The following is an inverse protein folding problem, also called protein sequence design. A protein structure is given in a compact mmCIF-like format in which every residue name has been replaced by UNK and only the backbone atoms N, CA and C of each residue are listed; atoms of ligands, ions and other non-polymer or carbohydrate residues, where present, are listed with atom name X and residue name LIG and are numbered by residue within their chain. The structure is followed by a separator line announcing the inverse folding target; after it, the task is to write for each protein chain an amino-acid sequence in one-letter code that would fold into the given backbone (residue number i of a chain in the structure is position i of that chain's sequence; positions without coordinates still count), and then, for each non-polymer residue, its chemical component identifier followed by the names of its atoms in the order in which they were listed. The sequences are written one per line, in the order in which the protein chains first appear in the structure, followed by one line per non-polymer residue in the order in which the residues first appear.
data_IF_444263533755
#
_entry.id   IF_444263533755
#
_cell.length_a   1.000
_cell.length_b   1.000
_cell.length_c   1.000
_cell.angle_alpha   90.00
_cell.angle_beta   90.00
_cell.angle_gamma   90.00
#
_symmetry.space_group_name_H-M   'P 1'
#
loop_
_entity.id
_entity.type
_entity.pdbx_description
1 polymer ?
#
# COMPACT_ATOMS: atom_id res chain seq x y z
N UNK A 1 -8.07 3.98 -24.23
CA UNK A 1 -8.23 4.69 -22.64
C UNK A 1 -7.04 4.22 -21.74
N UNK A 2 -6.41 5.54 -21.63
CA UNK A 2 -5.58 4.75 -20.75
C UNK A 2 -5.73 4.30 -19.49
N UNK A 3 -5.45 3.66 -18.79
CA UNK A 3 -5.65 3.40 -17.56
C UNK A 3 -4.90 4.28 -16.78
N UNK A 4 -5.81 5.19 -15.82
CA UNK A 4 -5.20 5.72 -14.72
C UNK A 4 -3.81 4.83 -13.85
N UNK A 5 -2.91 5.69 -14.38
CA UNK A 5 -1.80 5.06 -14.18
C UNK A 5 -1.88 4.21 -12.59
N UNK A 6 -1.88 3.13 -12.16
CA UNK A 6 -1.59 2.56 -11.50
C UNK A 6 -0.60 3.03 -10.23
N UNK A 7 -0.65 3.98 -9.58
CA UNK A 7 0.51 4.59 -9.08
C UNK A 7 1.73 3.47 -8.91
N UNK A 8 2.47 3.77 -9.25
CA UNK A 8 4.00 2.83 -9.12
C UNK A 8 4.52 3.33 -7.87
N UNK A 9 4.33 1.90 -6.92
CA UNK A 9 4.65 1.68 -5.26
C UNK A 9 5.41 2.17 -4.93
N UNK A 10 6.68 1.89 -5.47
CA UNK A 10 7.92 2.04 -5.72
C UNK A 10 8.41 3.95 -5.43
N UNK A 11 8.00 4.39 -6.64
CA UNK A 11 7.93 5.88 -7.25
C UNK A 11 6.75 6.52 -6.34
N UNK A 12 6.48 6.45 -5.58
CA UNK A 12 5.27 6.60 -4.58
C UNK A 12 6.07 6.80 -3.21
N UNK A 13 6.67 5.63 -2.84
CA UNK A 13 7.53 5.55 -1.58
C UNK A 13 8.27 7.02 -1.82
N UNK A 14 9.56 6.67 -3.13
CA UNK A 14 10.43 7.47 -2.98
C UNK A 14 10.02 8.93 -2.97
N UNK A 15 9.13 9.27 -3.54
CA UNK A 15 7.87 10.90 -3.54
C UNK A 15 8.19 10.90 -2.24
N UNK A 16 7.38 10.49 -1.15
CA UNK A 16 7.10 10.19 -0.08
C UNK A 16 8.77 10.72 0.71
N UNK A 17 8.95 9.80 0.38
CA UNK A 17 10.72 10.05 1.07
C UNK A 17 11.56 11.46 0.63
N UNK A 18 11.38 12.08 -0.82
CA UNK A 18 11.95 12.85 -1.08
C UNK A 18 11.43 14.01 0.11
N UNK A 19 9.92 14.17 -0.43
CA UNK A 19 9.31 15.30 0.96
C UNK A 19 9.75 15.06 1.90
N UNK A 20 9.46 13.98 2.22
CA UNK A 20 10.34 14.15 4.09
C UNK A 20 11.12 14.76 3.75
N UNK A 21 12.85 14.62 2.90
CA UNK A 21 13.63 14.87 3.33
C UNK A 21 13.95 16.19 2.83
N UNK A 22 13.23 16.65 2.05
CA UNK A 22 13.50 17.84 0.89
C UNK A 22 13.32 19.19 2.10
N UNK A 23 13.24 20.62 1.85
CA UNK A 23 13.08 21.80 2.38
C UNK A 23 11.59 21.65 2.36
N UNK A 24 10.81 22.53 3.73
CA UNK A 24 9.63 22.98 3.33
C UNK A 24 8.93 23.28 2.49
N UNK A 25 7.94 23.03 2.26
CA UNK A 25 7.03 23.36 1.14
C UNK A 25 6.87 25.24 1.05
N UNK A 26 7.53 25.96 0.81
CA UNK A 26 7.34 27.60 1.01
C UNK A 26 6.69 28.10 -0.33
N UNK A 27 6.40 27.67 -1.56
CA UNK A 27 5.44 28.01 -2.18
C UNK A 27 4.28 27.18 -2.56
N UNK A 28 3.25 27.96 -3.03
CA UNK A 28 1.86 27.19 -3.44
C UNK A 28 2.15 25.85 -3.94
N UNK A 29 3.67 25.73 -5.19
CA UNK A 29 3.12 24.87 -6.47
C UNK A 29 3.89 23.45 -5.48
N UNK A 30 4.88 23.86 -4.17
CA UNK A 30 5.72 23.07 -3.57
C UNK A 30 4.25 21.88 -2.99
N UNK A 31 3.44 23.02 -2.30
CA UNK A 31 2.50 22.97 -1.08
C UNK A 31 1.47 21.92 -1.86
N UNK A 32 0.51 22.00 -3.09
CA UNK A 32 0.05 21.47 -3.98
C UNK A 32 0.46 19.84 -4.27
N UNK A 33 1.75 19.88 -4.64
CA UNK A 33 2.29 18.70 -5.00
C UNK A 33 2.42 17.58 -3.82
N UNK A 34 3.02 18.63 -2.57
CA UNK A 34 2.83 17.07 -1.46
C UNK A 34 1.56 17.23 -0.75
N UNK A 35 0.24 17.91 -0.80
CA UNK A 35 -0.82 17.39 -0.70
C UNK A 35 -1.38 16.11 -1.27
N UNK A 36 -1.07 16.55 -3.15
CA UNK A 36 -1.53 15.51 -4.08
C UNK A 36 -0.67 14.20 -3.78
N UNK A 37 0.85 14.09 -3.22
CA UNK A 37 1.05 12.82 -3.22
C UNK A 37 0.69 12.33 -1.91
N UNK A 38 -0.01 12.82 -0.98
CA UNK A 38 -0.30 12.70 0.49
C UNK A 38 -1.78 11.58 -0.13
N UNK A 39 -2.34 12.82 -0.73
CA UNK A 39 -3.74 11.97 -1.42
C UNK A 39 -3.47 10.71 -2.05
N UNK A 40 -2.45 10.61 -2.93
CA UNK A 40 -2.39 9.53 -3.85
C UNK A 40 -1.44 8.72 -3.08
N UNK A 41 -1.15 8.79 -1.73
CA UNK A 41 -0.36 7.62 -0.92
C UNK A 41 -1.62 7.04 0.07
N UNK A 42 -2.99 8.28 0.30
CA UNK A 42 -4.17 7.45 1.21
C UNK A 42 -4.69 6.38 0.57
N UNK A 43 -4.91 6.90 -1.10
CA UNK A 43 -5.56 5.96 -2.07
C UNK A 43 -4.82 5.02 -1.87
N UNK A 44 -3.51 4.52 -2.50
CA UNK A 44 -2.73 3.69 -2.28
C UNK A 44 -2.79 2.80 -1.07
N UNK A 45 -2.51 3.41 0.13
CA UNK A 45 -2.95 2.55 1.53
C UNK A 45 -4.30 2.09 1.12
N UNK A 46 -5.39 2.30 1.20
CA UNK A 46 -7.16 1.59 1.09
C UNK A 46 -6.65 0.85 0.02
N UNK A 47 -6.18 0.65 -0.87
CA UNK A 47 -6.15 0.01 -2.36
C UNK A 47 -5.25 -1.50 -1.47
N UNK A 48 -4.54 -1.45 -0.73
CA UNK A 48 -3.86 -2.55 -0.03
C UNK A 48 -4.35 -2.86 0.82
N UNK A 49 -4.92 -2.43 1.84
CA UNK A 49 -5.81 -2.39 2.63
C UNK A 49 -7.46 -3.68 2.02
N UNK A 50 -7.71 -3.13 0.84
CA UNK A 50 -8.80 -3.59 0.36
C UNK A 50 -8.08 -5.04 -0.11
N UNK A 51 -6.48 -5.29 -1.41
CA UNK A 51 -6.17 -6.48 -1.33
C UNK A 51 -5.87 -7.48 -0.38
N UNK A 52 -5.33 -6.63 0.92
CA UNK A 52 -5.05 -7.92 2.25
C UNK A 52 -6.67 -8.24 2.34
N UNK A 53 -8.05 -7.64 2.78
CA UNK A 53 -9.17 -8.17 2.63
C UNK A 53 -9.80 -9.44 1.59
N UNK A 54 -9.20 -9.17 0.49
CA UNK A 54 -9.55 -10.12 -0.64
C UNK A 54 -8.96 -11.01 -0.70
N UNK A 55 -7.75 -11.29 0.00
CA UNK A 55 -6.65 -12.71 0.25
C UNK A 55 -7.18 -13.26 1.07
N UNK A 56 -7.75 -12.38 2.30
CA UNK A 56 -7.54 -13.32 3.79
C UNK A 56 -8.76 -13.86 3.00
N UNK A 57 -10.41 -13.61 2.71
CA UNK A 57 -11.14 -13.76 2.39
C UNK A 57 -10.99 -15.12 1.16
N UNK A 58 -10.16 -15.06 0.48
CA UNK A 58 -9.99 -16.50 -0.22
C UNK A 58 -8.92 -17.21 0.31
N UNK A 59 -7.81 -17.27 1.40
CA UNK A 59 -7.72 -17.79 1.85
C UNK A 59 -8.73 -18.99 2.94
N UNK A 60 -9.31 -18.57 3.51
CA UNK A 60 -10.79 -18.12 4.51
C UNK A 60 -11.72 -19.69 3.81
N UNK A 61 -11.96 -19.20 2.35
CA UNK A 61 -12.51 -20.52 1.48
C UNK A 61 -12.04 -21.47 0.60
N UNK A 62 -10.68 -21.36 0.66
CA UNK A 62 -9.67 -22.65 0.81
C UNK A 62 -9.62 -23.37 1.49
N UNK A 63 -9.62 -23.22 2.74
CA UNK A 63 -9.24 -23.66 4.20
C UNK A 63 -10.69 -24.79 4.13
N UNK A 64 -11.97 -23.95 3.85
CA UNK A 64 -13.09 -24.44 4.21
C UNK A 64 -13.21 -25.67 3.28
N UNK A 65 -12.59 -25.58 1.88
CA UNK A 65 -13.16 -26.00 0.88
C UNK A 65 -12.04 -27.54 0.84
N UNK A 66 -11.12 -27.58 1.37
CA UNK A 66 -10.08 -28.59 1.75
C UNK A 66 -10.54 -29.74 2.10
N UNK A 67 -10.32 -30.79 1.04
CA UNK A 67 -10.47 -31.80 0.89
C UNK A 67 -9.42 -32.72 0.80
N UNK A 68 -8.95 -34.26 1.34
CA UNK A 68 -8.21 -34.80 1.55
C UNK A 68 -7.86 -35.17 -0.09
N UNK A 69 -8.46 -35.14 -1.35
CA UNK A 69 -8.18 -35.57 -2.57
C UNK A 69 -7.50 -34.32 -3.38
N UNK A 70 -7.63 -33.09 -2.92
CA UNK A 70 -6.70 -31.71 -3.51
C UNK A 70 -6.24 -30.93 -2.32
N UNK A 71 -5.56 -31.92 -1.45
CA UNK A 71 -4.98 -31.05 -0.38
C UNK A 71 -3.70 -30.54 -0.54
N UNK A 72 -2.63 -31.37 -1.40
CA UNK A 72 -1.30 -30.63 -1.92
C UNK A 72 -1.81 -30.02 -3.11
N UNK A 73 -2.11 -29.44 -4.28
CA UNK A 73 -2.76 -28.42 -5.05
C UNK A 73 -3.54 -27.56 -3.58
N UNK A 74 -3.99 -27.57 -2.99
CA UNK A 74 -4.58 -26.26 -2.57
C UNK A 74 -3.77 -25.61 -0.85
N UNK A 75 -2.87 -26.84 -1.06
CA UNK A 75 -1.62 -26.35 0.13
C UNK A 75 -0.38 -25.45 -1.23
N UNK A 76 -0.52 -25.25 -2.14
CA UNK A 76 0.62 -24.65 -3.08
C UNK A 76 0.05 -22.90 -2.94
N UNK A 77 -1.52 -23.39 -3.36
CA UNK A 77 -2.40 -22.11 -3.48
C UNK A 77 -2.55 -21.00 -2.36
N UNK A 78 -2.94 -21.87 -1.11
CA UNK A 78 -2.66 -21.21 0.34
C UNK A 78 -0.91 -20.46 0.68
N UNK A 79 -0.16 -21.25 0.42
CA UNK A 79 0.95 -20.66 0.49
C UNK A 79 1.65 -19.08 -0.66
N UNK A 80 1.15 -19.62 -2.08
CA UNK A 80 1.38 -18.28 -2.52
C UNK A 80 0.54 -17.40 -2.08
N UNK A 81 -1.08 -17.61 -1.50
CA UNK A 81 -1.48 -16.26 -0.99
C UNK A 81 -1.26 -16.07 0.24
N UNK A 82 -0.84 -16.44 0.69
CA UNK A 82 -0.10 -16.42 2.18
C UNK A 82 1.30 -15.23 2.09
N UNK A 83 1.89 -15.64 1.18
CA UNK A 83 3.24 -14.44 0.48
C UNK A 83 2.57 -13.80 -0.06
N UNK A 84 1.27 -13.30 -1.03
CA UNK A 84 0.81 -12.06 -0.93
C UNK A 84 0.26 -11.40 0.04
N UNK A 85 -0.20 -11.92 0.73
CA UNK A 85 -0.94 -11.38 2.02
C UNK A 85 0.24 -10.65 2.81
N UNK A 86 1.65 -11.24 3.13
CA UNK A 86 2.69 -10.73 3.62
C UNK A 86 3.45 -9.55 2.88
N UNK A 87 3.41 -9.59 1.63
CA UNK A 87 4.00 -8.63 0.78
C UNK A 87 2.95 -7.07 0.98
N UNK A 88 1.78 -7.43 0.95
CA UNK A 88 0.85 -6.21 0.95
C UNK A 88 1.08 -6.05 2.29
N UNK A 89 1.44 -6.67 3.43
CA UNK A 89 1.25 -6.10 4.75
C UNK A 89 2.56 -5.67 4.91
N UNK A 90 3.55 -5.90 4.48
CA UNK A 90 5.12 -5.19 4.23
C UNK A 90 4.80 -3.39 3.63
N UNK A 91 3.96 -3.87 2.54
CA UNK A 91 4.22 -2.87 1.41
C UNK A 91 3.06 -1.67 2.65
N UNK A 92 2.06 -1.84 2.82
CA UNK A 92 1.14 -1.25 3.84
C UNK A 92 2.13 -0.61 5.19
N UNK A 93 2.47 -1.44 5.64
CA UNK A 93 3.28 -1.25 6.83
C UNK A 93 4.26 0.24 6.82
N UNK A 94 5.19 0.16 5.58
CA UNK A 94 6.02 0.92 5.03
C UNK A 94 5.54 1.97 4.80
N UNK A 95 4.27 2.30 3.64
CA UNK A 95 3.86 3.36 3.36
C UNK A 95 2.83 3.90 4.33
N UNK A 96 2.12 3.23 5.36
CA UNK A 96 1.93 4.33 6.50
C UNK A 96 2.62 4.77 7.18
N UNK A 97 4.07 4.44 7.62
CA UNK A 97 5.24 4.99 8.14
C UNK A 97 5.60 6.17 7.38
N UNK A 98 5.97 5.96 6.21
CA UNK A 98 5.88 7.37 5.51
C UNK A 98 4.65 8.22 5.83
N UNK A 99 3.74 7.83 5.60
CA UNK A 99 2.63 9.07 5.09
C UNK A 99 2.14 9.64 6.69
N UNK A 100 2.33 8.84 7.82
CA UNK A 100 2.40 9.47 9.34
C UNK A 100 3.86 10.39 9.76
N UNK A 101 4.90 10.20 8.72
CA UNK A 101 5.95 11.20 9.21
C UNK A 101 5.93 12.05 8.60
N UNK A 102 5.90 12.35 7.05
CA UNK A 102 5.01 13.01 6.04
C UNK A 102 3.87 14.00 6.68
N UNK A 103 3.18 13.58 7.36
CA UNK A 103 2.27 14.33 7.95
C UNK A 103 2.23 15.31 9.18
N UNK A 104 3.26 14.33 9.72
CA UNK A 104 4.30 15.38 11.42
C UNK A 104 4.75 16.24 10.61
N UNK A 105 5.71 16.46 9.49
CA UNK A 105 6.06 17.56 9.61
C UNK A 105 5.51 18.97 8.83
N UNK A 106 4.45 18.39 8.49
CA UNK A 106 3.36 19.53 7.58
C UNK A 106 2.59 19.98 9.13
N UNK A 107 2.30 18.91 10.02
CA UNK A 107 2.21 19.38 11.18
C UNK A 107 2.57 20.89 12.00
N UNK A 108 3.88 20.07 11.80
CA UNK A 108 5.06 21.18 12.49
C UNK A 108 5.43 22.26 12.05
N UNK A 109 5.22 22.53 10.99
CA UNK A 109 5.58 23.53 10.16
C UNK A 109 4.64 24.50 9.65
N UNK A 110 3.01 24.22 10.14
CA UNK A 110 2.15 24.99 10.65
C UNK A 110 1.40 25.93 11.51
#
# INVERSE_FOLDING_TARGET
MTSEAAIDFGALCDELAALIKGPLAHDEQARARFERTLTDGYACAHSLEAEQLRIERRIGKLAAEMSARDRELKADELAELSLQLSRASVDLQHLRALLATARRRVSAAA
#
